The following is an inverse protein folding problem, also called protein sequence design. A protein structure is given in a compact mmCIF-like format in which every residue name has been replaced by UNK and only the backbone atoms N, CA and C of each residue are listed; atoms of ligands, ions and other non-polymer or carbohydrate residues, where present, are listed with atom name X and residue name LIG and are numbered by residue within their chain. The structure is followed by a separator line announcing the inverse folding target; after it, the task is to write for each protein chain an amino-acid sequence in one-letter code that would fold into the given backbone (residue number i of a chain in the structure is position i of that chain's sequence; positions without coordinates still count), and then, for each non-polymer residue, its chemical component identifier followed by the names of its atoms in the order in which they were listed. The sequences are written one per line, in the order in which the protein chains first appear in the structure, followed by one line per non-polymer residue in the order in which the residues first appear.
data_IF_152490924361
#
_entry.id   IF_152490924361
#
_cell.length_a   1.000
_cell.length_b   1.000
_cell.length_c   1.000
_cell.angle_alpha   90.00
_cell.angle_beta   90.00
_cell.angle_gamma   90.00
#
_symmetry.space_group_name_H-M   'P 1'
#
loop_
_entity.id
_entity.type
_entity.pdbx_description
1 polymer ?
#
# COMPACT_ATOMS: atom_id res chain seq x y z
N UNK A 1 -0.53 5.37 -14.91
CA UNK A 1 -0.87 6.69 -15.15
C UNK A 1 -1.27 7.24 -16.51
N UNK A 2 -0.86 6.86 -17.33
CA UNK A 2 -0.98 8.03 -18.62
C UNK A 2 -3.09 7.20 -18.93
N UNK A 3 -3.11 5.44 -18.91
CA UNK A 3 -4.00 5.05 -19.46
C UNK A 3 -5.10 5.32 -17.89
N UNK A 4 -4.80 5.27 -16.93
CA UNK A 4 -5.89 5.32 -15.93
C UNK A 4 -7.03 6.59 -16.46
N UNK A 5 -6.05 8.21 -16.69
CA UNK A 5 -6.55 9.25 -16.99
C UNK A 5 -7.63 9.42 -18.06
N UNK A 6 -7.16 8.23 -19.02
CA UNK A 6 -8.48 7.77 -20.46
C UNK A 6 -10.02 7.58 -19.67
N UNK A 7 -9.74 6.78 -19.19
CA UNK A 7 -11.78 6.59 -18.47
C UNK A 7 -12.01 7.13 -17.79
N UNK A 8 -11.55 8.48 -16.51
CA UNK A 8 -11.87 9.46 -16.26
C UNK A 8 -11.87 10.85 -17.16
N UNK A 9 -11.35 10.52 -17.62
CA UNK A 9 -11.31 12.00 -19.67
C UNK A 9 -13.04 11.37 -20.19
N UNK A 10 -13.79 10.32 -20.14
CA UNK A 10 -14.64 9.82 -20.54
C UNK A 10 -16.03 10.53 -20.10
N UNK A 11 -15.84 11.08 -18.34
CA UNK A 11 -16.42 11.30 -17.41
C UNK A 11 -16.65 12.99 -17.97
N UNK A 12 -17.86 13.56 -18.16
CA UNK A 12 -18.18 14.93 -18.52
C UNK A 12 -18.80 15.73 -17.60
N UNK A 13 -18.10 17.20 -17.25
CA UNK A 13 -18.53 17.69 -16.22
C UNK A 13 -19.69 17.78 -15.92
N UNK A 14 -20.69 17.67 -16.94
CA UNK A 14 -21.70 17.86 -16.75
C UNK A 14 -22.47 16.58 -15.66
N UNK A 15 -22.07 15.31 -16.33
CA UNK A 15 -21.99 14.15 -15.65
C UNK A 15 -22.17 14.00 -14.44
N UNK A 16 -20.43 14.55 -14.40
CA UNK A 16 -19.82 14.92 -12.92
C UNK A 16 -20.47 16.22 -12.16
N UNK A 17 -21.28 17.14 -12.60
CA UNK A 17 -21.96 17.89 -11.48
C UNK A 17 -23.17 17.29 -11.20
N UNK A 18 -23.95 16.85 -11.90
CA UNK A 18 -24.87 16.33 -11.38
C UNK A 18 -24.87 15.14 -10.21
N UNK A 19 -23.77 14.27 -10.56
CA UNK A 19 -23.81 13.14 -9.31
C UNK A 19 -22.81 13.78 -8.13
N UNK A 20 -21.81 14.32 -8.41
CA UNK A 20 -21.33 14.26 -6.83
C UNK A 20 -21.50 16.21 -6.65
N UNK A 21 -22.15 15.86 -5.33
CA UNK A 21 -22.61 16.75 -4.81
C UNK A 21 -21.63 17.72 -3.70
N UNK A 22 -21.94 18.65 -2.99
CA UNK A 22 -21.20 19.67 -2.43
C UNK A 22 -20.57 18.68 -1.26
N UNK A 23 -21.24 17.62 -0.24
CA UNK A 23 -20.41 17.09 0.76
C UNK A 23 -19.25 16.16 0.11
N UNK A 24 -19.73 16.06 -1.46
CA UNK A 24 -18.81 14.95 -1.91
C UNK A 24 -17.20 15.72 -2.37
N UNK A 25 -17.61 16.95 -2.02
CA UNK A 25 -16.14 18.38 -2.23
C UNK A 25 -15.51 18.22 -1.38
N UNK A 26 -16.85 18.34 -0.03
CA UNK A 26 -16.04 18.60 1.36
C UNK A 26 -15.29 17.10 1.78
N UNK A 27 -15.90 15.92 1.44
CA UNK A 27 -14.66 14.92 1.83
C UNK A 27 -13.53 14.86 1.20
N UNK A 28 -13.95 15.45 0.28
CA UNK A 28 -12.22 14.97 -1.16
C UNK A 28 -11.27 16.36 -0.17
N UNK A 29 -11.78 17.42 0.35
CA UNK A 29 -11.27 18.87 0.97
C UNK A 29 -10.78 18.48 2.39
N UNK A 30 -11.69 18.19 3.31
CA UNK A 30 -11.90 17.99 4.50
C UNK A 30 -11.70 16.76 5.39
N UNK A 31 -11.91 15.90 4.41
CA UNK A 31 -12.25 14.08 4.96
C UNK A 31 -13.62 14.04 5.96
N UNK A 32 -13.51 13.74 6.87
CA UNK A 32 -14.81 13.26 7.91
C UNK A 32 -14.54 14.93 8.91
N UNK A 33 -15.56 14.99 9.47
CA UNK A 33 -15.98 16.84 9.82
C UNK A 33 -15.30 16.72 11.57
N UNK A 34 -15.06 14.95 12.08
CA UNK A 34 -15.00 15.07 13.28
C UNK A 34 -13.84 13.98 14.05
N UNK A 35 -12.67 15.28 13.52
CA UNK A 35 -11.02 14.76 13.66
C UNK A 35 -10.46 15.24 14.96
N UNK A 36 -10.08 14.55 16.07
CA UNK A 36 -9.33 14.83 17.12
C UNK A 36 -7.99 15.64 17.03
N UNK A 37 -7.34 14.96 15.63
CA UNK A 37 -5.95 15.34 15.26
C UNK A 37 -5.94 16.21 13.94
N UNK A 38 -4.82 17.43 13.95
CA UNK A 38 -4.45 17.43 12.43
C UNK A 38 -3.74 16.84 11.44
N UNK A 39 -4.19 16.64 10.31
CA UNK A 39 -3.76 15.96 9.35
C UNK A 39 -1.92 16.28 9.32
N UNK A 40 -1.69 17.21 9.62
CA UNK A 40 0.12 17.62 9.66
C UNK A 40 0.37 16.54 10.70
N UNK A 41 -0.48 16.54 12.06
CA UNK A 41 0.26 15.90 12.55
C UNK A 41 0.00 14.18 12.55
N UNK A 42 -1.22 13.83 11.92
CA UNK A 42 -1.19 12.63 11.42
C UNK A 42 0.10 12.40 10.38
N UNK A 43 -0.13 12.80 9.28
CA UNK A 43 1.37 12.82 8.40
C UNK A 43 2.76 12.41 9.36
N UNK A 44 2.74 13.28 10.27
CA UNK A 44 4.32 12.80 10.98
C UNK A 44 3.92 11.47 11.85
N UNK A 45 3.04 11.37 12.47
CA UNK A 45 2.73 10.36 13.29
C UNK A 45 2.96 9.33 11.73
N UNK A 46 2.62 9.00 10.79
CA UNK A 46 2.25 7.60 10.15
C UNK A 46 3.72 8.09 9.10
N UNK A 47 4.39 8.98 9.00
CA UNK A 47 5.83 8.77 8.82
C UNK A 47 6.79 8.25 9.68
N UNK A 48 6.80 8.59 11.22
CA UNK A 48 7.19 7.82 11.64
C UNK A 48 6.96 5.97 12.14
N UNK A 49 5.82 6.02 12.06
CA UNK A 49 5.41 4.41 11.94
C UNK A 49 6.09 3.85 10.93
N UNK A 50 5.76 4.35 10.02
CA UNK A 50 6.21 3.90 8.01
C UNK A 50 7.94 3.89 8.25
N UNK A 51 8.65 4.40 8.95
CA UNK A 51 9.95 4.69 8.92
C UNK A 51 10.92 3.49 10.16
N UNK A 52 10.15 3.62 10.87
CA UNK A 52 10.52 2.90 12.10
C UNK A 52 11.05 1.73 11.48
N UNK A 53 10.68 1.05 10.37
CA UNK A 53 11.04 -0.42 10.29
C UNK A 53 11.94 -0.39 9.10
N UNK A 54 12.46 0.43 7.78
CA UNK A 54 13.35 0.50 7.16
C UNK A 54 14.56 1.17 7.83
N UNK A 55 14.32 1.76 8.62
CA UNK A 55 15.12 2.71 9.47
C UNK A 55 16.52 1.43 10.52
N UNK A 56 15.31 0.57 11.02
CA UNK A 56 16.27 -0.25 11.80
C UNK A 56 16.58 -1.65 10.87
N UNK A 57 16.29 -1.81 9.96
CA UNK A 57 17.17 -2.35 8.57
C UNK A 57 18.62 -2.08 8.47
N UNK A 58 18.42 -0.55 8.41
CA UNK A 58 19.75 0.11 7.82
C UNK A 58 20.60 0.01 9.15
N UNK A 59 20.43 0.28 10.35
CA UNK A 59 21.43 0.31 11.15
C UNK A 59 21.65 -1.20 11.67
N UNK A 60 20.82 -2.47 11.39
CA UNK A 60 20.75 -4.10 11.68
C UNK A 60 21.91 -4.18 10.47
N UNK A 61 21.68 -3.91 9.58
CA UNK A 61 22.84 -4.34 8.17
C UNK A 61 23.81 -4.08 8.28
N UNK A 62 23.88 -2.57 8.72
CA UNK A 62 25.37 -1.62 9.17
C UNK A 62 26.11 -2.30 10.19
N UNK A 63 26.13 -2.91 11.45
CA UNK A 63 26.31 -3.67 12.40
C UNK A 63 27.21 -4.59 11.50
N UNK A 64 26.05 -5.36 10.70
CA UNK A 64 26.84 -6.58 10.49
C UNK A 64 28.36 -6.37 8.96
N UNK A 65 27.58 -5.41 8.43
CA UNK A 65 28.77 -4.61 7.61
C UNK A 65 30.33 -4.13 8.41
N UNK A 66 29.71 -4.01 9.69
CA UNK A 66 31.44 -3.34 10.16
C UNK A 66 32.07 -4.58 11.00
N UNK A 67 31.35 -5.42 10.98
CA UNK A 67 31.59 -6.79 11.44
C UNK A 67 32.41 -7.67 10.39
N UNK A 68 32.39 -7.30 9.29
CA UNK A 68 33.18 -7.72 8.04
C UNK A 68 32.47 -8.94 7.30
N UNK A 69 31.07 -9.39 7.74
CA UNK A 69 30.70 -10.36 7.52
C UNK A 69 29.63 -9.66 6.10
N UNK A 70 29.56 -10.94 4.81
CA UNK A 70 28.64 -10.55 3.61
C UNK A 70 28.62 -9.05 3.25
N UNK A 71 29.92 -8.34 2.87
CA UNK A 71 29.77 -6.87 2.45
C UNK A 71 28.82 -6.36 1.49
N UNK A 72 28.94 -7.21 0.63
CA UNK A 72 28.52 -6.71 -1.08
C UNK A 72 26.69 -6.96 -0.68
N UNK A 73 25.72 -8.11 -0.27
CA UNK A 73 24.46 -8.62 0.31
C UNK A 73 24.02 -7.10 0.96
N UNK A 74 24.86 -6.87 2.28
CA UNK A 74 24.62 -6.18 2.92
C UNK A 74 24.10 -4.64 2.78
N UNK A 75 25.29 -4.36 2.12
CA UNK A 75 25.37 -2.77 1.28
C UNK A 75 24.25 -2.88 0.17
N UNK A 76 24.24 -3.56 -0.50
CA UNK A 76 22.75 -4.22 -1.10
C UNK A 76 21.68 -3.67 -0.97
N UNK A 77 21.35 -3.79 0.57
CA UNK A 77 20.18 -4.20 1.43
C UNK A 77 20.54 -2.21 1.93
N UNK A 78 21.16 -1.96 2.82
CA UNK A 78 21.73 -0.80 3.24
C UNK A 78 20.82 0.34 1.98
N UNK A 79 21.09 0.36 0.54
CA UNK A 79 21.51 1.08 -0.34
C UNK A 79 19.91 1.18 -0.83
N UNK A 80 19.04 -0.38 -0.46
CA UNK A 80 17.96 -0.55 -0.89
C UNK A 80 16.98 0.24 -0.03
N UNK A 81 17.40 -0.12 1.20
CA UNK A 81 16.19 0.60 2.41
C UNK A 81 16.30 2.26 2.58
N UNK A 82 18.12 2.90 2.32
CA UNK A 82 18.08 4.44 1.55
C UNK A 82 17.06 4.85 0.90
N UNK A 83 16.79 4.38 -0.05
CA UNK A 83 16.24 4.56 -1.14
C UNK A 83 14.55 4.74 -1.07
N UNK A 84 14.43 3.42 -0.26
CA UNK A 84 12.90 3.56 0.61
C UNK A 84 12.45 4.78 1.24
N UNK A 85 13.61 5.28 1.96
CA UNK A 85 13.43 6.30 3.07
C UNK A 85 13.13 7.77 2.34
N UNK A 86 14.38 7.89 1.48
CA UNK A 86 14.41 8.81 0.64
C UNK A 86 12.94 9.33 -0.12
N UNK A 87 12.08 8.14 -0.68
CA UNK A 87 11.20 8.11 -1.08
C UNK A 87 9.94 8.35 0.22
N UNK A 88 10.11 7.77 1.13
CA UNK A 88 8.92 8.15 1.77
C UNK A 88 9.17 9.50 2.20
N UNK A 89 10.27 10.60 2.54
CA UNK A 89 10.29 11.84 2.63
C UNK A 89 9.73 12.73 1.66
N UNK A 90 10.00 12.25 0.45
CA UNK A 90 9.43 12.52 -0.86
C UNK A 90 7.96 12.87 -1.05
N UNK A 91 7.64 11.68 -0.36
CA UNK A 91 5.68 11.64 -0.55
C UNK A 91 5.78 12.50 0.87
N UNK A 92 5.95 12.56 1.65
CA UNK A 92 5.71 13.46 3.37
C UNK A 92 5.81 14.97 3.00
N UNK A 93 6.64 15.41 1.87
CA UNK A 93 6.84 16.92 1.77
C UNK A 93 5.75 17.39 0.20
N UNK A 94 5.72 16.34 -0.35
CA UNK A 94 4.90 16.28 -1.18
C UNK A 94 3.23 16.96 -1.58
N UNK A 95 3.33 18.25 -1.69
CA UNK A 95 2.25 18.95 -1.19
C UNK A 95 1.11 18.81 -2.38
N UNK A 96 -0.44 19.05 -1.85
CA UNK A 96 -1.27 19.39 -2.56
C UNK A 96 -2.14 20.41 -2.37
N UNK A 97 -3.14 20.76 -3.32
CA UNK A 97 -3.79 21.91 -3.30
C UNK A 97 -4.96 21.48 -1.96
N UNK A 98 -5.74 22.72 -1.40
CA UNK A 98 -6.43 22.76 -0.62
C UNK A 98 -7.67 21.89 -1.04
N UNK A 99 -8.08 21.93 -1.57
CA UNK A 99 -9.26 21.58 -2.27
C UNK A 99 -8.89 19.85 -2.40
N UNK A 100 -7.90 19.43 -2.58
CA UNK A 100 -7.51 18.07 -2.58
C UNK A 100 -6.60 17.62 -1.34
N UNK A 101 -6.90 17.95 -0.26
CA UNK A 101 -5.76 17.78 1.08
C UNK A 101 -6.78 16.11 1.99
N UNK A 102 -7.65 16.32 1.95
CA UNK A 102 -7.68 14.87 2.47
C UNK A 102 -7.29 13.93 1.42
N UNK A 103 -7.67 13.86 0.14
CA UNK A 103 -7.18 12.80 -1.06
C UNK A 103 -5.82 12.82 -1.12
N UNK A 104 -5.25 13.92 -0.59
CA UNK A 104 -3.27 13.94 -0.93
C UNK A 104 -3.31 13.42 0.55
N UNK A 105 -3.21 13.00 1.76
CA UNK A 105 -3.43 12.63 2.93
C UNK A 105 -3.59 11.35 2.60
N UNK A 106 -4.59 11.00 2.23
CA UNK A 106 -5.51 9.34 2.11
C UNK A 106 -3.85 8.72 0.86
N UNK A 107 -4.07 9.22 -0.04
CA UNK A 107 -2.95 8.97 -0.82
C UNK A 107 -1.01 8.83 -0.52
N UNK A 108 -0.63 9.38 0.55
CA UNK A 108 0.20 9.92 1.40
C UNK A 108 0.45 8.35 2.21
N UNK A 109 -0.62 8.38 3.18
CA UNK A 109 -1.10 7.29 4.20
C UNK A 109 -0.78 5.83 3.16
N UNK A 110 -1.32 5.63 2.08
CA UNK A 110 -1.10 4.10 1.30
C UNK A 110 0.31 4.32 0.82
N UNK A 111 0.60 5.36 0.28
CA UNK A 111 2.04 4.96 -0.30
C UNK A 111 3.35 5.27 0.49
N UNK A 112 3.19 5.75 1.81
CA UNK A 112 3.96 5.09 3.56
C UNK A 112 3.54 3.57 3.48
N UNK A 113 2.45 2.91 3.17
CA UNK A 113 2.29 1.73 4.15
C UNK A 113 3.00 0.95 2.84
N UNK A 114 2.68 1.18 1.64
CA UNK A 114 2.79 0.39 0.21
C UNK A 114 4.98 -0.06 0.56
N UNK A 115 5.39 1.56 0.55
CA UNK A 115 7.22 1.16 1.28
C UNK A 115 7.06 0.67 2.43
N UNK A 116 6.85 0.46 2.92
CA UNK A 116 7.03 0.12 4.43
C UNK A 116 6.91 -1.28 4.16
N UNK A 117 5.81 -1.66 3.59
CA UNK A 117 5.51 -3.21 3.43
C UNK A 117 6.47 -3.89 2.17
N UNK A 118 7.10 -2.99 1.46
CA UNK A 118 8.04 -3.27 0.36
C UNK A 118 9.66 -3.19 1.24
N UNK A 119 10.09 -3.01 1.98
CA UNK A 119 11.17 -2.45 2.91
C UNK A 119 10.87 -3.78 4.04
N UNK A 120 10.03 -4.51 4.00
CA UNK A 120 10.55 -5.92 4.66
C UNK A 120 10.48 -6.94 4.47
N UNK A 121 10.28 -6.77 3.09
CA UNK A 121 11.12 -7.83 1.44
C UNK A 121 12.38 -7.48 1.25
N UNK A 122 12.63 -6.29 1.44
CA UNK A 122 14.54 -6.37 1.50
C UNK A 122 15.07 -7.02 2.41
N UNK A 123 15.14 -7.39 3.38
CA UNK A 123 15.71 -8.59 4.37
C UNK A 123 15.69 -9.36 4.29
N UNK A 124 14.98 -10.08 2.80
CA UNK A 124 15.20 -11.47 2.36
C UNK A 124 16.37 -11.17 1.59
N UNK A 125 16.61 -9.93 0.71
CA UNK A 125 18.17 -10.04 0.33
C UNK A 125 19.73 -9.98 1.34
N UNK A 126 19.36 -9.78 2.65
CA UNK A 126 20.23 -9.72 3.54
C UNK A 126 20.14 -11.32 4.24
N UNK A 127 19.61 -11.85 3.43
CA UNK A 127 19.50 -13.25 4.28
C UNK A 127 21.46 -14.54 3.93
N UNK A 128 22.07 -14.57 4.97
CA UNK A 128 23.43 -15.20 4.34
C UNK A 128 23.68 -16.63 4.42
N UNK A 129 22.47 -16.99 3.95
CA UNK A 129 22.36 -18.25 3.62
C UNK A 129 21.78 -18.36 1.64
N UNK A 130 22.93 -18.71 1.01
CA UNK A 130 22.56 -19.45 -0.21
C UNK A 130 23.86 -17.84 -1.12
N UNK A 131 23.01 -17.80 -2.66
CA UNK A 131 23.84 -17.38 -3.16
C UNK A 131 23.47 -15.70 -3.69
N UNK A 132 23.88 -14.78 -2.87
CA UNK A 132 23.50 -13.63 -2.86
C UNK A 132 22.70 -12.84 -4.10
N UNK A 133 23.44 -13.20 -5.75
CA UNK A 133 22.87 -13.01 -7.21
C UNK A 133 21.77 -13.68 -6.74
N UNK A 134 21.13 -14.84 -6.55
CA UNK A 134 19.65 -15.39 -6.94
C UNK A 134 19.01 -15.00 -5.79
N UNK A 135 19.40 -14.63 -4.31
CA UNK A 135 18.45 -14.00 -3.41
C UNK A 135 18.15 -12.34 -4.22
N UNK A 136 19.28 -11.46 -4.51
CA UNK A 136 18.78 -10.12 -5.01
C UNK A 136 17.94 -10.52 -6.72
N UNK A 137 18.03 -11.59 -7.63
CA UNK A 137 17.21 -11.94 -8.10
C UNK A 137 16.11 -12.20 -7.74
N UNK A 138 15.37 -12.85 -6.74
CA UNK A 138 14.56 -13.53 -6.57
C UNK A 138 13.83 -12.32 -5.88
N UNK A 139 14.19 -11.12 -5.26
CA UNK A 139 13.77 -10.27 -4.66
C UNK A 139 13.18 -9.20 -6.11
N UNK A 140 14.35 -8.74 -6.80
CA UNK A 140 14.33 -8.17 -7.89
C UNK A 140 12.65 -8.13 -8.72
N UNK A 141 12.82 -9.78 -9.09
CA UNK A 141 11.52 -10.42 -9.83
C UNK A 141 10.50 -9.89 -8.57
N UNK A 142 10.29 -10.05 -7.30
CA UNK A 142 9.25 -10.20 -6.68
C UNK A 142 8.90 -8.72 -6.55
N UNK A 143 9.42 -7.90 -6.15
CA UNK A 143 8.94 -6.43 -6.47
C UNK A 143 8.50 -5.78 -7.43
N UNK A 144 8.98 -6.32 -8.80
CA UNK A 144 8.40 -6.44 -10.12
C UNK A 144 7.07 -6.47 -10.14
N UNK A 145 6.83 -7.57 -9.61
CA UNK A 145 5.77 -8.41 -9.36
C UNK A 145 4.57 -8.21 -8.34
N UNK A 146 5.16 -7.13 -7.14
CA UNK A 146 3.92 -6.81 -6.49
C UNK A 146 3.84 -5.65 -7.13
N UNK A 147 4.36 -4.63 -7.64
CA UNK A 147 4.39 -3.21 -8.82
C UNK A 147 3.35 -3.16 -9.09
N UNK A 148 3.56 -4.22 -10.12
CA UNK A 148 2.34 -5.03 -11.09
C UNK A 148 1.15 -5.27 -10.68
N UNK A 149 1.01 -6.25 -9.69
CA UNK A 149 -0.36 -6.49 -8.98
C UNK A 149 -0.93 -5.28 -8.45
N UNK A 150 -0.12 -4.47 -7.84
CA UNK A 150 -0.54 -3.04 -6.77
C UNK A 150 -1.39 -2.02 -8.18
N UNK A 151 -0.84 -1.82 -8.80
CA UNK A 151 -1.49 -1.70 -10.56
C UNK A 151 -2.45 -2.01 -10.74
N UNK A 152 -2.41 -3.25 -11.22
CA UNK A 152 -3.70 -4.01 -11.62
C UNK A 152 -4.56 -3.96 -11.07
N UNK A 153 -4.48 -4.21 -9.31
CA UNK A 153 -5.88 -3.90 -8.53
C UNK A 153 -6.53 -2.68 -8.36
N UNK A 154 -5.39 -1.70 -8.01
CA UNK A 154 -5.75 -0.04 -7.96
C UNK A 154 -6.92 0.15 -9.07
N UNK A 155 -6.08 -0.26 -10.65
CA UNK A 155 -6.79 -0.09 -11.70
C UNK A 155 -8.43 -0.68 -12.03
N UNK A 156 -8.38 -1.69 -11.13
CA UNK A 156 -9.66 -2.48 -11.34
C UNK A 156 -10.66 -1.48 -10.21
N UNK A 157 -10.15 -1.48 -9.14
CA UNK A 157 -10.83 -0.34 -8.20
C UNK A 157 -11.63 0.43 -8.25
N UNK A 158 -10.45 1.50 -9.25
CA UNK A 158 -10.92 2.71 -9.61
C UNK A 158 -11.66 2.55 -11.04
N UNK A 159 -11.80 1.25 -11.89
CA UNK A 159 -12.68 1.15 -12.63
C UNK A 159 -14.29 0.31 -12.36
N UNK A 160 -13.91 -0.62 -11.20
CA UNK A 160 -15.14 -0.88 -10.37
C UNK A 160 -16.02 0.57 -9.78
N UNK A 161 -15.20 1.97 -9.21
CA UNK A 161 -15.74 2.93 -8.39
C UNK A 161 -16.40 3.70 -9.72
N UNK A 162 -15.40 3.78 -11.09
CA UNK A 162 -16.27 4.25 -11.74
C UNK A 162 -17.29 4.18 -12.32
N UNK A 163 -17.75 2.70 -12.63
CA UNK A 163 -18.82 2.27 -12.74
C UNK A 163 -19.95 2.31 -12.31
N UNK A 164 -19.60 2.55 -10.96
CA UNK A 164 -20.41 2.70 -9.61
C UNK A 164 -20.89 4.02 -9.04
N UNK A 165 -20.14 4.78 -9.34
CA UNK A 165 -20.14 6.45 -9.45
C UNK A 165 -20.97 6.65 -10.70
N UNK A 166 -20.59 6.36 -11.88
CA UNK A 166 -20.88 7.32 -13.04
C UNK A 166 -22.01 6.41 -14.13
N UNK A 167 -22.05 5.15 -13.42
CA UNK A 167 -22.68 4.31 -14.01
C UNK A 167 -22.36 3.97 -15.39
N UNK A 168 -21.37 3.56 -15.55
CA UNK A 168 -20.49 2.97 -16.37
C UNK A 168 -20.32 1.19 -16.76
N UNK A 169 -19.69 0.89 -17.77
CA UNK A 169 -19.79 -0.77 -18.17
C UNK A 169 -18.73 -0.88 -18.32
N UNK A 170 -17.08 -0.23 -17.54
CA UNK A 170 -16.15 -0.41 -18.43
C UNK A 170 -15.72 -1.70 -17.56
N UNK A 171 -14.88 -3.27 -18.43
CA UNK A 171 -14.57 -4.54 -17.47
C UNK A 171 -13.45 -4.34 -16.65
N UNK A 172 -14.48 -4.76 -15.39
CA UNK A 172 -13.83 -5.30 -14.42
C UNK A 172 -13.15 -7.07 -14.04
N UNK A 173 -12.12 -7.47 -12.92
CA UNK A 173 -12.12 -8.51 -13.27
C UNK A 173 -12.52 -8.88 -11.79
N UNK A 174 -13.22 -9.64 -11.61
CA UNK A 174 -13.78 -10.50 -10.52
C UNK A 174 -12.88 -11.15 -9.37
N UNK A 175 -11.73 -11.70 -10.07
CA UNK A 175 -10.92 -12.33 -9.54
C UNK A 175 -9.74 -11.70 -8.95
N UNK A 176 -9.51 -10.30 -9.20
CA UNK A 176 -8.51 -9.23 -8.43
C UNK A 176 -9.40 -9.01 -7.33
N UNK A 177 -10.89 -8.87 -7.34
CA UNK A 177 -11.62 -8.09 -6.15
C UNK A 177 -11.52 -9.30 -5.15
N UNK A 178 -11.71 -10.57 -5.68
CA UNK A 178 -11.62 -11.17 -4.34
C UNK A 178 -10.26 -12.03 -4.12
N UNK A 179 -9.00 -11.43 -4.98
CA UNK A 179 -7.91 -11.73 -4.03
C UNK A 179 -7.86 -10.22 -3.13
N UNK A 180 -7.89 -9.57 -3.55
CA UNK A 180 -7.81 -8.26 -2.71
C UNK A 180 -8.96 -8.35 -1.72
N UNK A 181 -9.95 -9.00 -1.21
CA UNK A 181 -10.93 -9.24 -0.13
C UNK A 181 -10.27 -10.37 0.96
N UNK A 182 -9.45 -11.79 0.09
CA UNK A 182 -8.78 -12.60 1.11
C UNK A 182 -7.69 -11.77 1.80
N UNK A 183 -6.91 -10.79 0.80
CA UNK A 183 -5.30 -9.85 1.49
C UNK A 183 -6.55 -9.52 3.23
N UNK A 184 -7.61 -8.93 3.05
CA UNK A 184 -8.48 -8.53 4.25
C UNK A 184 -8.77 -9.24 5.36
N UNK A 185 -9.15 -10.52 4.70
CA UNK A 185 -9.70 -12.02 5.29
C UNK A 185 -8.11 -12.21 6.26
N UNK A 186 -7.14 -12.42 5.60
CA UNK A 186 -6.04 -13.30 6.01
C UNK A 186 -5.21 -12.58 7.47
N UNK A 187 -5.84 -11.21 7.34
CA UNK A 187 -5.48 -10.38 8.60
C UNK A 187 -5.57 -10.74 9.78
N UNK A 188 -7.23 -10.44 9.85
CA UNK A 188 -7.54 -11.25 11.12
C UNK A 188 -7.70 -12.67 11.31
N UNK A 189 -7.26 -13.51 10.00
CA UNK A 189 -7.37 -15.22 10.20
C UNK A 189 -5.77 -15.26 11.07
N UNK A 190 -4.69 -14.19 11.16
CA UNK A 190 -3.89 -14.24 11.77
C UNK A 190 -3.70 -13.71 13.08
N UNK A 191 -4.23 -12.92 12.92
CA UNK A 191 -4.43 -12.26 14.63
C UNK A 191 -5.27 -13.49 15.31
N UNK A 192 -6.38 -13.95 14.71
CA UNK A 192 -7.28 -14.58 15.95
C UNK A 192 -6.18 -16.18 16.06
N UNK A 193 -5.80 -16.52 14.78
CA UNK A 193 -4.67 -17.72 15.30
C UNK A 193 -3.57 -17.48 16.36
N UNK A 194 -2.63 -16.20 15.91
CA UNK A 194 -2.21 -15.55 17.11
C UNK A 194 -2.39 -15.46 18.44
N UNK A 195 -3.69 -14.74 18.51
CA UNK A 195 -4.44 -14.93 20.03
C UNK A 195 -4.61 -16.65 20.53
N UNK A 196 -5.53 -17.15 19.32
CA UNK A 196 -5.38 -18.64 19.65
C UNK A 196 -4.35 -19.44 20.46
N UNK A 197 -3.12 -19.48 19.58
CA UNK A 197 -1.55 -19.81 19.94
C UNK A 197 -1.46 -19.73 21.27
N UNK A 198 -1.41 -18.36 21.43
CA UNK A 198 -1.07 -17.58 22.60
C UNK A 198 -1.74 -18.44 23.57
N UNK A 199 -3.44 -18.65 23.74
CA UNK A 199 -4.09 -18.93 24.49
C UNK A 199 -3.76 -20.81 24.84
N UNK A 200 -3.68 -21.46 23.72
CA UNK A 200 -3.79 -22.49 23.86
C UNK A 200 -2.29 -23.40 24.01
N UNK A 201 -0.75 -22.66 23.94
CA UNK A 201 0.84 -22.82 23.76
C UNK A 201 0.65 -24.24 24.45
N UNK A 202 0.33 -24.57 25.61
CA UNK A 202 0.74 -25.32 26.26
C UNK A 202 0.03 -26.67 26.19
N UNK A 203 -1.27 -27.12 25.29
CA UNK A 203 -2.14 -27.79 24.81
C UNK A 203 -1.33 -27.92 23.72
N UNK A 204 -1.07 -27.02 22.88
CA UNK A 204 -0.61 -27.54 21.60
C UNK A 204 0.69 -27.95 21.62
N UNK A 205 1.83 -27.51 22.06
CA UNK A 205 3.01 -28.57 22.34
C UNK A 205 2.73 -29.81 22.88
N UNK A 206 1.89 -29.92 24.03
CA UNK A 206 1.63 -31.63 24.04
C UNK A 206 1.15 -32.39 23.47
N UNK A 207 0.24 -31.98 22.06
CA UNK A 207 -0.24 -32.67 20.88
C UNK A 207 0.66 -32.59 19.98
N UNK A 208 1.66 -31.96 19.61
CA UNK A 208 2.66 -31.97 18.77
C UNK A 208 4.35 -32.68 18.75
N UNK A 209 4.28 -33.15 20.15
CA UNK A 209 5.40 -34.26 20.78
C UNK A 209 6.72 -33.89 19.32
N UNK A 210 6.95 -32.81 19.87
CA UNK A 210 8.53 -32.70 18.42
C UNK A 210 9.10 -34.03 18.02
N UNK A 211 8.94 -35.27 17.26
CA UNK A 211 9.55 -35.35 16.62
C UNK A 211 10.75 -34.85 15.49
N UNK A 212 11.92 -34.45 15.79
CA UNK A 212 12.23 -34.11 15.21
C UNK A 212 13.31 -34.72 13.77
N UNK A 213 11.99 -35.03 12.88
CA UNK A 213 12.51 -35.52 11.42
C UNK A 213 12.62 -35.19 10.81
N UNK A 214 13.64 -34.42 10.73
CA UNK A 214 13.56 -33.52 9.45
C UNK A 214 14.08 -34.20 8.34
N UNK A 215 13.02 -34.92 7.26
CA UNK A 215 13.56 -35.06 6.04
C UNK A 215 13.20 -34.29 4.93
N UNK A 216 13.85 -33.14 4.32
CA UNK A 216 13.74 -32.59 3.42
C UNK A 216 12.78 -33.59 2.12
N UNK A 217 11.62 -33.16 1.83
CA UNK A 217 10.82 -34.63 0.53
C UNK A 217 10.55 -33.45 -0.40
N UNK A 218 11.14 -33.56 -1.73
CA UNK A 218 10.00 -32.70 -3.03
C UNK A 218 9.08 -32.16 -2.77
N UNK A 219 8.07 -32.97 -2.21
CA UNK A 219 6.45 -32.92 -1.56
C UNK A 219 6.59 -31.46 -0.93
N UNK A 220 8.00 -31.10 -0.09
CA UNK A 220 6.95 -30.19 1.27
C UNK A 220 7.87 -28.46 0.22
N UNK A 221 9.11 -28.81 -0.49
CA UNK A 221 9.22 -28.03 -1.47
C UNK A 221 8.33 -27.10 -2.60
N UNK A 222 7.35 -28.07 -2.90
CA UNK A 222 6.33 -28.12 -3.53
C UNK A 222 5.45 -27.29 -3.13
N UNK A 223 4.56 -28.41 -1.32
CA UNK A 223 3.67 -27.78 -1.13
C UNK A 223 3.96 -25.92 -0.91
N UNK A 224 5.50 -25.53 -0.66
CA UNK A 224 5.82 -24.42 -0.06
C UNK A 224 5.85 -23.46 -1.46
N UNK A 225 5.73 -23.68 -2.82
CA UNK A 225 5.60 -23.03 -4.03
C UNK A 225 4.30 -22.91 -4.03
N UNK A 226 3.49 -23.92 -4.28
CA UNK A 226 2.26 -23.89 -4.57
C UNK A 226 1.39 -23.08 -3.43
N UNK A 227 1.35 -23.39 -2.78
CA UNK A 227 0.56 -22.38 -1.39
C UNK A 227 1.40 -21.09 -1.33
N UNK A 228 2.89 -21.17 -0.78
CA UNK A 228 3.25 -19.89 -0.05
C UNK A 228 3.66 -18.64 -1.48
N UNK A 229 3.86 -18.90 -2.57
CA UNK A 229 3.72 -17.84 -3.71
C UNK A 229 2.48 -17.51 -3.91
N UNK A 230 1.02 -17.88 -3.91
CA UNK A 230 -0.27 -17.32 -3.64
C UNK A 230 -0.66 -16.42 -2.46
N UNK A 231 -0.36 -17.61 -1.89
CA UNK A 231 -0.27 -16.48 0.19
C UNK A 231 0.50 -15.13 -0.03
N UNK A 232 1.88 -14.96 -0.60
CA UNK A 232 2.98 -13.94 -0.69
C UNK A 232 2.19 -12.82 -1.50
N UNK A 233 1.38 -12.92 -2.67
CA UNK A 233 0.82 -12.33 -3.86
C UNK A 233 -0.81 -11.49 -3.36
N UNK A 234 -1.25 -12.95 -2.21
CA UNK A 234 -2.40 -12.09 -1.05
C UNK A 234 -2.09 -11.12 0.07
N UNK A 235 -1.08 -11.46 0.75
CA UNK A 235 -0.64 -10.70 1.61
C UNK A 235 0.11 -8.84 1.61
N UNK A 236 0.96 -9.29 -0.01
CA UNK A 236 1.18 -8.08 -0.74
C UNK A 236 0.29 -6.87 -0.62
N UNK A 237 -1.36 -7.70 -1.03
CA UNK A 237 -2.33 -6.56 -1.13
C UNK A 237 -3.04 -5.98 0.26
N UNK A 238 -2.49 -6.07 1.13
CA UNK A 238 -2.76 -5.52 2.80
C UNK A 238 -3.24 -4.27 2.69
N UNK A 239 -1.98 -3.30 1.96
CA UNK A 239 -2.15 -2.37 2.45
C UNK A 239 -3.07 -1.41 0.79
N UNK A 240 -3.31 -2.12 -0.46
CA UNK A 240 -3.93 -1.70 -0.69
C UNK A 240 -5.51 -1.66 -0.71
N UNK A 241 -6.00 -2.99 0.30
CA UNK A 241 -7.34 -3.16 0.89
C UNK A 241 -7.61 -2.51 1.98
N UNK A 242 -6.58 -2.11 2.99
CA UNK A 242 -7.22 -1.00 4.25
C UNK A 242 -7.24 0.53 3.88
N UNK A 243 -6.09 0.71 2.93
CA UNK A 243 -5.38 2.41 2.98
C UNK A 243 -5.56 2.86 1.16
N UNK A 244 -5.86 2.53 -0.03
CA UNK A 244 -6.60 2.31 -0.98
C UNK A 244 -7.86 2.96 -1.01
N UNK A 245 -8.17 4.07 -1.34
CA UNK A 245 -9.82 4.63 -1.48
C UNK A 245 -10.18 5.23 -2.52
N UNK A 246 -10.31 4.05 -3.23
CA UNK A 246 -11.02 3.69 -4.83
C UNK A 246 -11.90 5.12 -5.11
N UNK A 247 -12.84 5.45 -3.92
CA UNK A 247 -14.06 6.70 -4.37
C UNK A 247 -13.69 7.94 -3.89
N UNK A 248 -12.57 8.03 -3.45
CA UNK A 248 -12.00 9.39 -3.13
C UNK A 248 -10.43 9.69 -3.88
N UNK A 249 -9.94 8.74 -4.60
CA UNK A 249 -9.40 9.10 -5.68
C UNK A 249 -10.28 9.12 -6.92
N UNK A 250 -11.33 8.48 -7.50
CA UNK A 250 -12.26 8.96 -8.62
C UNK A 250 -12.44 9.94 -8.03
N UNK A 251 -13.37 10.43 -7.22
CA UNK A 251 -13.60 11.87 -6.81
C UNK A 251 -13.05 12.90 -6.96
N UNK A 252 -11.47 12.66 -6.41
CA UNK A 252 -10.43 13.75 -6.14
C UNK A 252 -9.85 13.55 -7.70
N UNK A 253 -9.45 13.09 -8.64
CA UNK A 253 -9.30 13.16 -9.90
C UNK A 253 -10.64 14.09 -10.95
N UNK A 254 -11.49 13.31 -10.66
CA UNK A 254 -12.63 14.00 -10.86
C UNK A 254 -12.92 15.90 -10.68
N UNK A 255 -12.46 15.85 -9.71
CA UNK A 255 -13.14 17.34 -8.74
C UNK A 255 -11.63 18.46 -9.60
N UNK A 256 -10.24 17.75 -9.35
CA UNK A 256 -8.97 17.74 -10.04
C UNK A 256 -8.80 18.24 -11.55
N UNK A 257 -9.61 17.55 -12.48
CA UNK A 257 -10.24 17.96 -13.89
C UNK A 257 -10.51 18.88 -13.62
N UNK A 258 -11.97 19.23 -12.83
CA UNK A 258 -12.77 20.75 -13.38
C UNK A 258 -12.69 21.05 -12.22
N UNK A 259 -11.26 21.58 -11.37
CA UNK A 259 -11.24 22.38 -10.32
C UNK A 259 -11.91 23.64 -10.81
N UNK A 260 -11.74 24.43 -11.13
CA UNK A 260 -12.90 25.90 -11.44
C UNK A 260 -13.98 25.60 -12.16
N UNK A 261 -14.15 25.11 -12.26
CA UNK A 261 -15.88 24.74 -12.69
C UNK A 261 -16.43 24.12 -11.34
N UNK A 262 -16.27 23.20 -10.89
CA UNK A 262 -16.26 22.88 -9.38
C UNK A 262 -16.14 24.04 -8.51
N UNK A 263 -15.05 24.89 -8.31
CA UNK A 263 -14.80 26.31 -7.05
C UNK A 263 -16.18 26.98 -7.53
N UNK A 264 -16.74 27.18 -8.83
CA UNK A 264 -17.40 28.51 -9.22
C UNK A 264 -19.00 27.81 -8.76
N UNK A 265 -19.28 26.13 -8.87
CA UNK A 265 -20.52 25.63 -7.76
C UNK A 265 -20.51 26.07 -6.62
N UNK A 266 -19.57 25.84 -6.03
CA UNK A 266 -18.87 26.42 -4.30
C UNK A 266 -18.97 27.86 -4.05
N UNK A 267 -18.95 28.10 -2.38
CA UNK A 267 -19.14 29.65 -1.96
C UNK A 267 -17.27 29.72 -1.95
N UNK A 268 -16.48 28.81 -2.09
CA UNK A 268 -15.11 28.79 -1.84
C UNK A 268 -14.51 29.75 -2.44
N UNK A 269 -13.49 31.07 -2.02
CA UNK A 269 -12.75 31.95 -2.53
C UNK A 269 -11.53 31.30 -3.49
N UNK A 270 -11.06 31.60 -4.45
CA UNK A 270 -9.22 31.45 -5.22
C UNK A 270 -8.75 30.71 -4.05
N UNK A 271 -8.23 31.81 -2.95
CA UNK A 271 -7.70 31.62 -1.80
C UNK A 271 -7.88 29.96 -1.06
N UNK A 272 -9.25 30.17 -0.41
CA UNK A 272 -9.64 29.21 0.22
C UNK A 272 -9.51 27.48 -1.06
N UNK A 273 -9.62 27.39 -1.98
CA UNK A 273 -9.34 26.77 -2.83
C UNK A 273 -8.11 26.29 -3.49
N UNK A 274 -7.24 26.62 -3.63
CA UNK A 274 -6.08 26.88 -4.33
C UNK A 274 -4.61 26.63 -3.29
N UNK A 275 -5.39 27.77 -2.44
CA UNK A 275 -4.12 28.00 -1.53
C UNK A 275 -3.44 29.59 -1.51
N UNK A 276 -2.52 30.01 -0.61
CA UNK A 276 -1.71 31.59 -1.46
C UNK A 276 -0.61 30.88 -2.53
N UNK A 277 -0.41 31.59 -3.46
CA UNK A 277 0.23 31.58 -4.44
C UNK A 277 1.44 32.21 -3.95
#
# INVERSE_FOLDING_TARGET
MKKENEFLYSVSFEKASRILKLKDIYEVMEGDKKQSFSMELKKIIILLLGLAFPVLMVCSFAIELAGGSFIMANSIVIIAELLIIIWMCYQFFKAYPPFLRNYGYKTYCYSIAKLAYISYFAVGLGMTKGNYIINFSVFLLTILVFLYLYNKVEKNMILEEINKTFNQNYKTSKLLTIMLRISGFLVVFTLVGMQFYRMNKSWIMNLTGVSEAATSNIVDDMIGVVFGIPLLLVITLIPTFFLFKANLFVRGKVIEKYAEEFRKTTNFTENEWYGEK
#
